data_IF_676053312245
#
_entry.id   IF_676053312245
#
_cell.length_a   1.000
_cell.length_b   1.000
_cell.length_c   1.000
_cell.angle_alpha   90.00
_cell.angle_beta   90.00
_cell.angle_gamma   90.00
#
_symmetry.space_group_name_H-M   'P 1'
#
loop_
_entity.id
_entity.type
_entity.pdbx_description
1 polymer ?
#
# COMPACT_ATOMS: atom_id res chain seq x y z
N UNK A 1 13.66 -8.07 36.94
CA UNK A 1 12.90 -9.29 36.59
C UNK A 1 12.16 -9.91 37.80
N UNK A 2 11.42 -9.60 37.81
CA UNK A 2 10.34 -10.64 39.27
C UNK A 2 9.51 -11.32 39.00
N UNK A 3 10.08 -12.45 38.62
CA UNK A 3 9.72 -14.23 37.97
C UNK A 3 10.26 -14.94 38.20
N UNK A 4 9.96 -16.46 38.33
CA UNK A 4 10.52 -17.67 38.77
C UNK A 4 10.15 -18.55 37.52
N UNK A 5 10.84 -19.08 36.43
CA UNK A 5 10.76 -19.93 35.68
C UNK A 5 11.68 -21.36 36.45
N UNK A 6 10.94 -22.33 36.62
CA UNK A 6 12.04 -24.05 37.13
C UNK A 6 11.62 -24.90 35.99
N UNK A 7 12.40 -25.24 35.10
CA UNK A 7 12.18 -26.19 34.36
C UNK A 7 13.25 -27.42 34.72
N UNK A 8 12.72 -28.44 35.55
CA UNK A 8 13.21 -29.62 35.54
C UNK A 8 13.30 -30.75 34.43
N UNK A 9 13.65 -30.95 33.83
CA UNK A 9 13.52 -31.65 32.80
C UNK A 9 14.79 -33.07 32.50
N UNK A 10 14.45 -34.12 32.92
CA UNK A 10 15.03 -34.99 32.70
C UNK A 10 15.26 -36.15 31.58
N UNK A 11 15.83 -36.34 30.83
CA UNK A 11 15.95 -37.07 29.56
C UNK A 11 16.49 -38.65 29.99
N UNK A 12 15.43 -39.84 30.20
CA UNK A 12 16.70 -40.44 30.69
C UNK A 12 16.60 -41.62 28.90
N UNK A 13 18.48 -42.03 29.10
CA UNK A 13 18.45 -42.98 27.99
C UNK A 13 18.25 -44.32 28.60
N UNK A 14 17.43 -44.84 28.22
CA UNK A 14 17.87 -46.22 28.55
C UNK A 14 16.90 -46.76 27.25
N UNK A 15 18.10 -47.38 26.00
CA UNK A 15 17.45 -48.07 25.02
C UNK A 15 16.23 -47.28 23.98
N UNK A 16 16.84 -46.64 23.06
CA UNK A 16 16.18 -46.24 21.95
C UNK A 16 14.84 -46.08 21.74
N UNK A 17 14.02 -45.46 22.85
CA UNK A 17 13.45 -44.65 23.10
C UNK A 17 13.56 -44.02 24.42
N UNK A 18 13.68 -42.56 23.99
CA UNK A 18 13.98 -41.50 24.96
C UNK A 18 12.71 -40.99 25.77
N UNK A 19 12.81 -41.60 26.80
CA UNK A 19 11.22 -41.24 27.64
C UNK A 19 11.51 -39.52 28.56
N UNK A 20 10.95 -38.67 28.30
CA UNK A 20 10.62 -37.48 28.87
C UNK A 20 9.98 -37.95 30.29
N UNK A 21 10.35 -37.06 31.41
CA UNK A 21 10.15 -36.88 32.21
C UNK A 21 10.15 -35.17 32.93
N UNK A 22 9.32 -34.31 33.33
CA UNK A 22 9.57 -33.15 33.57
C UNK A 22 9.04 -32.21 34.17
N UNK A 23 8.77 -31.32 34.69
CA UNK A 23 7.90 -30.67 35.58
C UNK A 23 8.17 -28.50 35.30
N UNK A 24 7.17 -27.95 34.45
CA UNK A 24 7.70 -26.89 34.52
C UNK A 24 6.70 -26.19 35.09
N UNK A 25 7.13 -25.47 36.45
CA UNK A 25 6.54 -24.03 36.95
C UNK A 25 6.60 -22.89 36.40
N UNK A 26 5.98 -22.39 36.45
CA UNK A 26 5.86 -20.59 35.04
C UNK A 26 5.55 -20.04 36.47
N UNK A 27 6.07 -18.58 36.95
CA UNK A 27 5.29 -17.58 38.01
C UNK A 27 5.95 -16.17 37.29
N UNK A 28 5.41 -15.89 36.07
CA UNK A 28 5.93 -14.35 35.76
C UNK A 28 5.11 -12.88 35.83
N UNK A 29 5.69 -12.42 36.46
CA UNK A 29 5.19 -11.03 36.63
C UNK A 29 5.55 -9.75 35.52
N UNK A 30 6.98 -10.44 35.01
CA UNK A 30 7.40 -9.94 33.71
C UNK A 30 7.59 -9.95 32.50
N UNK A 31 6.56 -10.10 31.84
CA UNK A 31 6.62 -10.92 30.25
C UNK A 31 7.11 -10.16 29.15
N UNK A 32 8.25 -8.68 29.93
CA UNK A 32 9.30 -8.74 28.80
C UNK A 32 10.02 -9.99 28.02
N UNK A 33 10.26 -11.06 28.85
CA UNK A 33 10.93 -12.06 28.10
C UNK A 33 10.28 -12.89 26.52
N UNK A 34 8.76 -12.23 26.83
CA UNK A 34 7.64 -12.83 25.53
C UNK A 34 8.70 -11.64 24.26
N UNK A 35 8.63 -10.28 24.27
CA UNK A 35 9.16 -10.07 23.24
C UNK A 35 10.17 -10.09 22.16
N UNK A 36 11.16 -11.45 22.60
CA UNK A 36 11.94 -12.15 21.93
C UNK A 36 11.56 -12.69 21.28
N UNK A 37 10.05 -12.97 21.37
CA UNK A 37 9.04 -14.06 20.35
C UNK A 37 8.43 -13.19 19.62
N UNK A 38 8.24 -12.13 20.35
CA UNK A 38 7.31 -11.02 19.18
C UNK A 38 7.53 -9.75 19.37
N UNK A 39 8.54 -9.48 18.31
CA UNK A 39 10.23 -8.22 18.21
C UNK A 39 8.89 -6.66 17.98
N UNK A 40 7.66 -7.11 16.90
CA UNK A 40 6.92 -5.62 17.24
C UNK A 40 6.06 -5.46 18.37
N UNK A 41 5.93 -6.25 19.42
CA UNK A 41 5.00 -5.81 20.97
C UNK A 41 5.80 -5.09 21.74
N UNK A 42 5.44 -4.15 22.39
CA UNK A 42 5.88 -3.35 23.38
C UNK A 42 5.55 -3.39 24.23
N UNK A 43 5.43 -2.71 25.69
CA UNK A 43 5.21 -2.38 27.02
C UNK A 43 4.32 -4.16 27.13
N UNK A 44 5.09 -4.67 27.10
CA UNK A 44 4.17 -6.50 27.43
C UNK A 44 3.94 -6.13 29.15
N UNK A 45 3.21 -6.63 29.58
CA UNK A 45 3.00 -6.70 31.07
C UNK A 45 1.77 -7.56 31.00
N UNK A 46 1.64 -7.96 32.51
CA UNK A 46 0.86 -9.45 33.15
C UNK A 46 1.26 -10.23 33.61
N UNK A 47 0.10 -11.24 34.22
CA UNK A 47 0.82 -12.62 34.85
C UNK A 47 0.79 -13.90 34.22
N UNK A 48 1.91 -14.28 34.09
CA UNK A 48 1.65 -15.59 33.68
C UNK A 48 2.14 -16.51 34.84
N UNK A 49 1.13 -17.31 34.84
CA UNK A 49 1.09 -18.34 36.10
C UNK A 49 0.79 -19.80 35.57
N UNK A 50 1.61 -20.90 35.54
CA UNK A 50 1.13 -22.37 34.86
C UNK A 50 1.91 -22.91 35.74
N UNK A 51 1.82 -24.52 35.76
CA UNK A 51 2.58 -25.60 36.43
C UNK A 51 1.88 -26.70 35.48
N UNK A 52 2.99 -26.96 34.08
CA UNK A 52 3.03 -28.19 33.27
C UNK A 52 3.70 -29.34 33.46
N UNK A 53 3.98 -30.98 33.25
CA UNK A 53 3.90 -31.77 33.63
C UNK A 53 3.89 -32.66 32.48
N UNK A 54 5.46 -32.91 31.97
CA UNK A 54 5.39 -33.40 30.29
C UNK A 54 5.80 -34.98 30.78
N UNK A 55 5.42 -35.63 30.22
CA UNK A 55 5.98 -37.14 30.37
C UNK A 55 5.38 -38.37 29.30
N UNK A 56 6.37 -39.17 28.83
CA UNK A 56 6.03 -40.10 27.87
C UNK A 56 7.43 -40.30 26.96
N UNK A 57 7.27 -40.29 25.44
CA UNK A 57 8.35 -40.21 24.54
C UNK A 57 8.19 -39.04 23.62
N UNK A 58 9.63 -38.45 22.70
CA UNK A 58 9.19 -38.15 21.83
C UNK A 58 8.13 -37.86 20.52
N UNK A 59 7.77 -39.25 20.77
CA UNK A 59 6.48 -39.34 19.61
C UNK A 59 5.51 -40.00 20.19
N UNK A 60 4.88 -39.50 21.29
CA UNK A 60 3.93 -39.67 22.06
C UNK A 60 4.01 -39.02 23.15
N UNK A 61 3.93 -38.09 23.35
CA UNK A 61 4.20 -36.93 24.49
C UNK A 61 2.50 -36.86 25.18
N UNK A 62 3.06 -36.67 26.53
CA UNK A 62 1.58 -36.24 27.61
C UNK A 62 2.17 -35.60 28.33
N UNK A 63 0.92 -34.46 28.27
CA UNK A 63 1.20 -33.12 29.00
C UNK A 63 0.32 -32.63 29.80
N UNK A 64 0.29 -32.99 31.30
CA UNK A 64 -0.55 -32.69 32.02
C UNK A 64 -0.72 -31.48 33.12
N UNK A 65 -1.50 -30.31 33.19
CA UNK A 65 -1.55 -28.92 34.06
C UNK A 65 -2.40 -27.89 33.39
N UNK A 66 -2.03 -26.52 33.73
CA UNK A 66 -2.33 -25.50 33.45
C UNK A 66 -1.55 -24.18 32.89
N UNK A 67 -1.59 -23.64 32.47
CA UNK A 67 -0.98 -22.03 32.46
C UNK A 67 -2.19 -21.26 32.07
N UNK A 68 -1.91 -19.43 32.51
CA UNK A 68 -2.72 -18.79 32.56
C UNK A 68 -2.01 -17.55 32.37
N UNK A 69 -2.45 -16.61 31.19
CA UNK A 69 -1.96 -15.32 31.38
C UNK A 69 -3.36 -14.75 31.79
N UNK A 70 -3.13 -13.80 33.01
CA UNK A 70 -4.05 -12.60 33.62
C UNK A 70 -3.52 -11.45 33.66
N UNK A 71 -4.52 -10.40 33.44
CA UNK A 71 -4.31 -8.87 33.39
C UNK A 71 -2.99 -8.28 32.18
N UNK A 72 -3.22 -9.41 31.02
CA UNK A 72 -2.21 -9.47 29.74
C UNK A 72 -2.81 -7.78 29.56
N UNK A 73 -1.67 -7.01 28.73
CA UNK A 73 -1.45 -5.65 28.05
C UNK A 73 -0.45 -5.79 27.39
N UNK A 74 -0.61 -5.11 26.06
CA UNK A 74 0.91 -5.49 24.96
C UNK A 74 0.05 -3.93 23.88
N UNK A 75 1.00 -3.26 23.59
CA UNK A 75 1.17 -2.18 22.53
C UNK A 75 1.39 -3.06 21.52
N UNK A 76 0.99 -2.52 20.24
CA UNK A 76 1.15 -2.69 18.89
C UNK A 76 1.52 -1.73 17.91
N UNK A 77 2.45 -0.91 18.03
CA UNK A 77 2.72 0.65 17.55
C UNK A 77 2.03 0.53 16.15
N UNK A 78 2.97 -0.57 14.97
CA UNK A 78 2.56 -0.42 13.84
C UNK A 78 0.91 -0.16 13.89
N UNK A 79 0.41 -1.31 14.31
CA UNK A 79 -1.13 -1.13 14.07
C UNK A 79 -2.13 -0.05 15.20
N UNK A 80 -1.14 0.61 15.74
CA UNK A 80 -1.44 1.83 16.67
C UNK A 80 -2.63 1.30 17.58
N UNK A 81 -2.62 0.05 17.85
CA UNK A 81 -3.45 -0.11 19.19
C UNK A 81 -3.13 -0.81 20.33
N UNK A 82 -3.84 -1.18 21.54
CA UNK A 82 -3.62 -1.78 22.69
C UNK A 82 -4.26 -3.15 22.51
N UNK A 83 -3.70 -4.09 23.05
CA UNK A 83 -4.44 -5.42 23.58
C UNK A 83 -4.84 -5.23 24.68
N UNK A 84 -5.86 -4.80 25.42
CA UNK A 84 -6.09 -5.34 26.56
C UNK A 84 -7.75 -5.33 26.56
N UNK A 85 -8.30 -6.12 27.49
CA UNK A 85 -7.83 -7.08 28.28
C UNK A 85 -7.49 -8.33 27.39
N UNK A 86 -5.71 -8.69 27.77
CA UNK A 86 -4.94 -10.18 26.92
C UNK A 86 -5.38 -10.87 27.80
N UNK A 87 -5.81 -11.93 28.09
CA UNK A 87 -6.24 -13.36 28.77
C UNK A 87 -6.09 -14.70 27.98
N UNK A 88 -5.59 -15.03 28.71
CA UNK A 88 -5.03 -17.07 27.84
C UNK A 88 -5.20 -17.84 28.74
N UNK A 89 -5.99 -19.27 28.75
CA UNK A 89 -6.01 -20.77 29.74
C UNK A 89 -5.46 -21.48 28.77
N UNK A 90 -4.80 -22.38 29.03
CA UNK A 90 -4.26 -23.60 28.26
C UNK A 90 -4.37 -24.68 29.74
N UNK A 91 -4.98 -25.63 29.15
CA UNK A 91 -5.57 -26.63 29.48
C UNK A 91 -5.05 -27.97 29.28
N UNK A 92 -4.20 -28.90 29.73
CA UNK A 92 -4.01 -29.83 29.37
C UNK A 92 -4.18 -31.21 30.42
N UNK A 93 -5.70 -31.85 30.20
CA UNK A 93 -6.44 -32.64 31.09
C UNK A 93 -6.79 -34.01 30.48
N UNK A 94 -6.90 -34.99 31.38
CA UNK A 94 -7.51 -36.19 30.96
C UNK A 94 -6.30 -37.44 30.88
N UNK A 95 -7.01 -38.48 30.84
CA UNK A 95 -6.14 -39.80 31.16
C UNK A 95 -5.10 -39.96 30.24
N UNK A 96 -4.94 -39.51 28.99
CA UNK A 96 -3.96 -39.73 28.23
C UNK A 96 -3.31 -38.23 27.80
N UNK A 97 -3.56 -37.29 28.40
CA UNK A 97 -2.90 -36.08 28.43
C UNK A 97 -2.08 -35.47 27.27
N UNK A 98 -3.22 -36.18 25.96
CA UNK A 98 -2.84 -35.63 24.49
C UNK A 98 -3.36 -34.16 24.41
N UNK A 99 -4.45 -34.06 24.65
CA UNK A 99 -4.95 -32.71 24.67
C UNK A 99 -5.03 -31.56 25.17
N UNK A 100 -4.51 -30.51 24.37
CA UNK A 100 -4.11 -29.29 24.68
C UNK A 100 -5.63 -28.85 24.38
N UNK A 101 -6.36 -27.82 25.24
CA UNK A 101 -7.45 -26.80 25.38
C UNK A 101 -7.06 -25.58 25.37
N UNK A 102 -6.93 -25.02 25.07
CA UNK A 102 -6.94 -23.61 24.60
C UNK A 102 -8.18 -22.30 24.63
N UNK A 103 -8.01 -21.66 25.51
CA UNK A 103 -9.25 -20.41 25.53
C UNK A 103 -8.30 -19.03 25.72
N UNK A 104 -9.12 -17.92 25.20
CA UNK A 104 -8.36 -16.67 25.25
C UNK A 104 -9.65 -15.42 24.73
N UNK A 105 -9.24 -14.24 26.01
CA UNK A 105 -9.92 -13.11 25.31
C UNK A 105 -8.96 -12.12 24.91
N UNK A 106 -9.32 -11.33 23.61
CA UNK A 106 -8.13 -10.23 23.48
C UNK A 106 -9.24 -9.21 23.60
N UNK A 107 -9.13 -8.28 24.21
CA UNK A 107 -9.64 -6.94 23.92
C UNK A 107 -8.81 -5.81 23.04
N UNK A 108 -9.47 -4.97 21.93
CA UNK A 108 -8.80 -3.81 21.33
C UNK A 108 -10.18 -2.65 21.21
N UNK A 109 -9.62 -1.73 21.53
CA UNK A 109 -10.58 -0.57 21.50
C UNK A 109 -11.60 -0.86 21.99
N UNK A 110 -12.91 -1.13 21.62
CA UNK A 110 -14.46 -1.24 22.44
C UNK A 110 -14.82 -2.95 22.40
N UNK A 111 -14.41 -3.49 21.42
CA UNK A 111 -14.08 -4.52 20.72
C UNK A 111 -13.51 -5.80 21.34
N UNK A 112 -13.59 -6.77 21.01
CA UNK A 112 -12.98 -8.09 21.39
C UNK A 112 -13.26 -9.80 20.55
N UNK A 113 -11.77 -10.09 20.66
CA UNK A 113 -12.04 -11.73 20.23
C UNK A 113 -11.82 -12.73 21.13
N UNK A 114 -12.34 -13.59 21.06
CA UNK A 114 -12.38 -14.68 22.09
C UNK A 114 -12.20 -15.66 20.97
N UNK A 115 -11.41 -16.61 21.81
CA UNK A 115 -10.56 -17.60 21.42
C UNK A 115 -10.81 -19.06 21.94
N UNK A 116 -10.88 -20.23 21.30
CA UNK A 116 -11.56 -21.43 21.83
C UNK A 116 -11.07 -22.22 20.86
N UNK A 117 -10.15 -23.56 21.10
CA UNK A 117 -9.83 -24.31 21.05
C UNK A 117 -8.95 -25.48 21.46
N UNK A 118 -8.69 -26.67 20.12
CA UNK A 118 -8.38 -28.23 20.98
C UNK A 118 -7.42 -28.37 20.19
N UNK A 119 -6.07 -28.76 20.53
CA UNK A 119 -4.69 -29.64 19.74
C UNK A 119 -4.49 -30.71 20.02
N UNK A 120 -4.35 -31.99 19.79
CA UNK A 120 -3.85 -32.68 19.84
C UNK A 120 -2.47 -33.22 19.99
N UNK A 121 -1.33 -33.50 20.56
CA UNK A 121 -0.24 -33.65 20.71
C UNK A 121 0.58 -34.67 20.07
N UNK A 122 -0.23 -35.83 19.98
CA UNK A 122 -0.31 -37.49 18.99
C UNK A 122 -0.27 -37.30 17.63
N UNK A 123 -0.92 -36.63 17.28
CA UNK A 123 -1.68 -36.76 15.78
C UNK A 123 -1.49 -35.04 15.09
N UNK A 124 -0.87 -34.44 16.19
CA UNK A 124 -0.42 -33.19 15.62
C UNK A 124 -1.36 -32.23 15.01
N UNK A 125 -2.84 -32.43 15.60
CA UNK A 125 -3.78 -32.25 14.81
C UNK A 125 -4.52 -31.01 15.75
N UNK A 126 -5.44 -30.52 15.36
CA UNK A 126 -6.25 -29.14 16.19
C UNK A 126 -7.13 -28.38 15.24
N UNK A 127 -8.03 -27.82 16.27
CA UNK A 127 -8.87 -26.86 15.18
C UNK A 127 -9.00 -25.42 17.01
N UNK A 128 -9.13 -24.50 16.19
CA UNK A 128 -8.99 -23.23 16.81
C UNK A 128 -10.28 -22.32 16.23
N UNK A 129 -11.08 -21.64 17.10
CA UNK A 129 -12.08 -20.93 16.29
C UNK A 129 -11.58 -19.42 17.39
N UNK A 130 -11.85 -18.42 16.55
CA UNK A 130 -11.76 -17.24 16.59
C UNK A 130 -13.30 -16.66 16.48
N UNK A 131 -13.98 -15.80 17.23
CA UNK A 131 -15.13 -14.84 17.20
C UNK A 131 -14.48 -13.42 17.61
N UNK A 132 -15.13 -12.53 17.03
CA UNK A 132 -14.92 -11.11 17.47
C UNK A 132 -16.19 -10.59 16.77
N UNK A 133 -16.12 -9.36 17.63
CA UNK A 133 -17.29 -8.08 17.66
C UNK A 133 -16.42 -6.96 17.89
N UNK A 134 -16.55 -5.71 16.98
CA UNK A 134 -16.33 -4.71 17.12
C UNK A 134 -14.48 -4.24 17.40
N UNK A 135 -13.50 -5.34 16.99
CA UNK A 135 -12.57 -5.68 17.16
C UNK A 135 -11.49 -4.52 16.55
N UNK A 136 -11.09 -3.57 17.27
CA UNK A 136 -10.11 -2.41 16.54
C UNK A 136 -8.77 -3.46 16.03
N UNK A 137 -8.90 -3.51 14.74
CA UNK A 137 -7.41 -4.21 14.04
C UNK A 137 -6.84 -3.29 14.19
N UNK A 138 -6.49 -1.60 13.64
CA UNK A 138 -6.17 -0.42 13.42
C UNK A 138 -6.62 0.97 13.44
N UNK A 139 -5.89 1.60 14.00
CA UNK A 139 -5.72 2.60 14.32
C UNK A 139 -4.98 3.52 14.23
N UNK A 140 -4.49 4.06 12.60
CA UNK A 140 -3.56 4.57 12.61
C UNK A 140 -4.03 6.04 11.55
N UNK A 141 -3.37 5.82 10.22
CA UNK A 141 -4.19 7.02 8.76
C UNK A 141 -5.01 5.48 8.53
N UNK A 142 -4.88 4.68 8.89
CA UNK A 142 -6.03 3.96 8.79
C UNK A 142 -6.65 2.98 10.33
N UNK A 143 -7.68 3.52 10.67
CA UNK A 143 -9.06 2.91 11.31
C UNK A 143 -9.66 1.90 11.27
N UNK A 144 -9.53 0.90 11.48
CA UNK A 144 -10.32 -0.46 11.52
C UNK A 144 -10.70 -1.40 11.88
N UNK A 145 -12.15 -1.95 12.53
CA UNK A 145 -12.67 -2.25 12.96
C UNK A 145 -13.39 -3.93 12.62
N UNK A 146 -12.84 -4.60 12.69
CA UNK A 146 -13.16 -6.32 12.60
C UNK A 146 -14.46 -6.51 13.64
N UNK A 147 -15.18 -7.51 12.77
CA UNK A 147 -15.96 -8.51 13.73
C UNK A 147 -15.43 -10.16 12.67
N UNK A 148 -14.57 -11.09 13.38
CA UNK A 148 -14.10 -12.15 12.98
C UNK A 148 -14.90 -13.46 13.09
N UNK A 149 -15.02 -14.08 12.10
CA UNK A 149 -15.88 -15.44 12.93
C UNK A 149 -15.00 -16.69 12.01
N UNK A 150 -13.81 -16.95 12.36
CA UNK A 150 -12.86 -18.01 11.83
C UNK A 150 -12.84 -19.15 12.50
N UNK A 151 -12.46 -20.67 11.61
CA UNK A 151 -11.83 -21.39 12.26
C UNK A 151 -10.13 -21.38 11.57
N UNK A 152 -9.41 -22.18 12.40
CA UNK A 152 -8.07 -22.42 12.03
C UNK A 152 -8.11 -23.95 12.14
N UNK A 153 -7.46 -24.80 11.37
CA UNK A 153 -7.38 -26.05 11.79
C UNK A 153 -5.97 -26.03 11.03
N UNK A 154 -5.33 -27.19 11.85
CA UNK A 154 -3.99 -27.64 11.88
C UNK A 154 -3.83 -29.29 11.25
N UNK A 155 -3.51 -29.86 10.33
CA UNK A 155 -3.08 -31.08 10.00
C UNK A 155 -1.69 -31.14 9.55
N UNK A 156 -1.86 -31.74 8.14
CA UNK A 156 -0.87 -31.54 7.57
C UNK A 156 -0.61 -30.22 6.47
N UNK A 157 -1.46 -29.51 6.66
CA UNK A 157 -1.88 -27.83 6.63
C UNK A 157 -2.39 -26.87 7.51
N UNK A 158 -2.30 -25.79 7.79
CA UNK A 158 -2.94 -24.72 8.24
C UNK A 158 -3.80 -24.13 7.42
N UNK A 159 -5.06 -24.63 7.50
CA UNK A 159 -6.36 -23.93 6.74
C UNK A 159 -6.95 -22.84 7.99
N UNK A 160 -7.18 -22.01 7.39
CA UNK A 160 -8.14 -20.49 7.66
C UNK A 160 -9.25 -20.46 7.10
N UNK A 161 -10.45 -20.75 7.51
CA UNK A 161 -11.60 -20.80 7.04
C UNK A 161 -12.71 -19.59 7.41
N UNK A 162 -13.59 -18.91 7.38
CA UNK A 162 -14.90 -18.30 7.55
C UNK A 162 -14.73 -16.89 6.91
N UNK A 163 -15.71 -16.11 7.95
CA UNK A 163 -16.01 -14.77 7.42
C UNK A 163 -15.33 -13.55 8.36
N UNK A 164 -15.04 -12.30 8.09
CA UNK A 164 -14.58 -11.29 8.49
C UNK A 164 -15.48 -10.30 7.90
N UNK A 165 -16.39 -9.43 9.11
CA UNK A 165 -17.34 -8.60 8.85
C UNK A 165 -16.48 -7.19 9.07
N UNK A 166 -16.42 -6.29 7.94
CA UNK A 166 -15.73 -4.72 8.66
C UNK A 166 -17.27 -3.92 8.51
N UNK A 167 -17.56 -3.44 9.95
CA UNK A 167 -18.44 -2.77 10.35
C UNK A 167 -18.06 -1.41 10.28
N UNK A 168 -16.76 -1.01 10.37
CA UNK A 168 -16.08 0.44 10.28
C UNK A 168 -14.14 0.23 9.62
N UNK A 169 -14.21 1.18 8.39
CA UNK A 169 -12.90 1.26 7.78
C UNK A 169 -13.08 2.65 7.88
N UNK A 170 -11.95 3.68 8.23
CA UNK A 170 -11.48 4.81 7.13
C UNK A 170 -9.73 4.41 6.72
N UNK A 171 -10.38 4.63 5.61
CA UNK A 171 -8.48 4.73 4.75
C UNK A 171 -8.01 5.92 4.36
N UNK A 172 -7.33 6.59 5.12
CA UNK A 172 -6.49 7.61 4.58
C UNK A 172 -5.15 7.75 4.82
N UNK A 173 -4.84 6.85 3.64
CA UNK A 173 -2.94 7.04 3.51
C UNK A 173 -2.56 8.94 3.58
N UNK A 174 -1.01 8.26 3.94
CA UNK A 174 -0.44 10.07 3.73
C UNK A 174 -0.50 10.36 2.56
N UNK A 175 -0.60 11.44 2.49
CA UNK A 175 -0.19 12.42 1.09
C UNK A 175 0.89 11.86 0.56
N UNK A 176 0.92 11.00 -0.61
CA UNK A 176 2.80 10.84 -1.56
C UNK A 176 2.66 11.63 -1.69
N UNK A 177 4.26 12.66 -0.64
CA UNK A 177 4.95 13.51 -1.19
C UNK A 177 5.43 13.21 -2.86
N UNK A 178 5.11 13.58 -3.69
CA UNK A 178 5.62 13.36 -4.66
C UNK A 178 7.25 13.18 -4.84
N UNK A 179 7.57 12.07 -4.62
CA UNK A 179 8.93 11.30 -5.05
C UNK A 179 8.83 10.79 -6.29
N UNK A 180 9.24 10.99 -7.05
CA UNK A 180 9.52 10.78 -8.82
C UNK A 180 9.67 9.27 -8.23
N UNK A 181 10.34 8.77 -7.48
CA UNK A 181 11.25 7.51 -7.81
C UNK A 181 10.49 7.10 -6.07
N UNK A 182 9.50 6.29 -5.97
CA UNK A 182 9.67 5.07 -5.06
C UNK A 182 9.71 3.87 -6.87
N UNK A 183 11.00 3.31 -7.00
CA UNK A 183 11.38 2.20 -7.78
C UNK A 183 10.69 1.32 -7.05
N UNK A 184 9.06 0.60 -7.83
CA UNK A 184 8.88 -0.76 -7.11
C UNK A 184 10.42 -2.01 -7.47
N UNK A 185 10.46 -2.04 -5.93
CA UNK A 185 11.63 -2.83 -5.91
C UNK A 185 10.90 -4.37 -7.31
N UNK A 186 11.79 -4.44 -8.32
CA UNK A 186 11.50 -5.36 -9.11
C UNK A 186 11.30 -6.49 -7.91
N UNK A 187 10.69 -7.57 -7.99
CA UNK A 187 10.15 -9.00 -7.85
C UNK A 187 11.82 -9.90 -8.10
N UNK A 188 12.95 -9.72 -7.47
CA UNK A 188 13.87 -10.39 -7.65
C UNK A 188 15.27 -9.96 -6.81
N UNK A 189 14.60 -10.10 -5.42
CA UNK A 189 15.53 -10.09 -4.17
C UNK A 189 15.98 -11.44 -3.95
N UNK A 190 16.85 -11.86 -5.06
CA UNK A 190 17.23 -13.72 -5.07
C UNK A 190 18.33 -13.33 -3.80
N UNK A 191 17.71 -13.78 -2.54
CA UNK A 191 18.70 -13.98 -1.11
C UNK A 191 19.85 -14.53 -1.42
N UNK A 192 20.72 -13.67 -1.75
CA UNK A 192 22.28 -14.64 -1.76
C UNK A 192 22.01 -15.06 -0.17
N UNK A 193 22.55 -16.95 -0.55
CA UNK A 193 22.49 -17.38 0.02
C UNK A 193 23.40 -17.11 1.76
N UNK A 194 22.60 -17.18 2.46
CA UNK A 194 23.79 -17.61 3.98
C UNK A 194 23.19 -18.91 4.42
N UNK A 195 24.28 -19.96 4.27
CA UNK A 195 24.39 -21.45 4.37
C UNK A 195 24.09 -21.03 6.17
N UNK A 196 23.12 -21.20 6.34
CA UNK A 196 22.82 -21.51 7.74
C UNK A 196 22.43 -23.11 7.58
N UNK A 197 23.02 -24.58 8.06
CA UNK A 197 21.98 -25.49 7.64
C UNK A 197 20.62 -25.35 8.36
N UNK A 198 19.32 -25.63 7.65
CA UNK A 198 17.66 -25.57 7.92
C UNK A 198 17.44 -26.49 9.20
N UNK A 199 17.62 -26.73 10.12
CA UNK A 199 16.80 -27.30 10.84
C UNK A 199 15.57 -27.50 10.29
N UNK A 200 15.01 -28.63 9.80
CA UNK A 200 14.38 -28.94 8.90
C UNK A 200 12.73 -28.37 9.11
N UNK A 201 13.23 -27.29 8.61
CA UNK A 201 11.50 -26.21 9.01
C UNK A 201 10.58 -27.23 8.08
N UNK A 202 9.88 -27.49 8.89
CA UNK A 202 8.41 -28.38 8.24
C UNK A 202 7.22 -26.70 7.77
N UNK A 203 7.60 -26.60 6.66
CA UNK A 203 6.86 -25.34 6.22
C UNK A 203 5.27 -26.03 5.60
N UNK A 204 4.47 -26.22 6.81
CA UNK A 204 2.97 -26.63 6.62
C UNK A 204 2.54 -25.61 5.81
N UNK A 205 1.90 -25.99 4.44
CA UNK A 205 1.33 -25.22 3.95
C UNK A 205 -0.36 -24.29 4.26
N UNK A 206 -0.18 -22.78 4.07
CA UNK A 206 -1.09 -21.95 4.92
C UNK A 206 -2.26 -21.88 3.20
N UNK A 207 -3.30 -22.58 3.41
CA UNK A 207 -4.89 -22.35 2.78
C UNK A 207 -6.11 -21.73 3.39
N UNK A 208 -6.15 -20.46 2.64
CA UNK A 208 -7.14 -19.75 3.32
C UNK A 208 -8.63 -19.94 2.56
N UNK A 209 -9.75 -18.99 3.03
CA UNK A 209 -10.56 -19.12 2.13
C UNK A 209 -12.23 -18.36 3.08
N UNK A 210 -11.78 -17.01 2.81
CA UNK A 210 -11.95 -16.26 3.68
C UNK A 210 -13.17 -15.71 3.15
N UNK A 211 -14.34 -15.01 3.86
CA UNK A 211 -15.40 -14.27 3.20
C UNK A 211 -15.65 -12.73 3.69
N UNK A 212 -14.69 -11.68 3.17
CA UNK A 212 -14.73 -10.18 3.49
C UNK A 212 -15.96 -9.78 3.29
N UNK A 213 -16.34 -9.47 4.37
CA UNK A 213 -17.68 -8.73 4.12
C UNK A 213 -17.73 -6.72 4.62
N UNK A 214 -17.94 -6.27 3.70
CA UNK A 214 -17.70 -4.71 4.22
C UNK A 214 -19.57 -4.31 4.97
N UNK A 215 -19.80 -3.57 5.45
CA UNK A 215 -20.41 -3.15 6.37
C UNK A 215 -20.52 -1.89 5.87
N UNK A 216 -21.77 -1.03 6.26
CA UNK A 216 -22.04 0.18 5.88
C UNK A 216 -21.22 1.59 6.37
N UNK A 217 -20.21 1.22 6.79
CA UNK A 217 -19.34 2.49 7.05
C UNK A 217 -18.13 2.70 6.38
N UNK A 218 -17.46 1.98 5.47
CA UNK A 218 -16.25 1.66 5.03
C UNK A 218 -16.21 2.92 3.97
N UNK A 219 -15.31 3.59 4.26
CA UNK A 219 -14.58 4.95 3.59
C UNK A 219 -13.43 4.80 3.37
N UNK A 220 -12.93 5.57 2.10
CA UNK A 220 -11.47 5.35 1.46
C UNK A 220 -11.75 6.77 0.93
N UNK A 221 -10.35 7.63 1.75
CA UNK A 221 -9.95 8.82 1.03
C UNK A 221 -8.92 9.00 0.40
N UNK A 222 -7.75 8.43 -0.56
CA UNK A 222 -7.09 7.75 -1.12
C UNK A 222 -7.04 8.38 -2.39
N UNK A 223 -5.48 8.78 -3.02
CA UNK A 223 -5.20 8.94 -4.23
C UNK A 223 -6.36 9.96 -5.42
N UNK A 224 -7.23 11.24 -4.57
CA UNK A 224 -7.99 11.45 -5.36
C UNK A 224 -9.45 11.08 -5.19
N UNK A 225 -9.41 9.73 -5.05
CA UNK A 225 -10.61 9.01 -4.80
C UNK A 225 -11.29 9.67 -3.06
N UNK A 226 -12.70 9.89 -2.93
CA UNK A 226 -13.07 9.94 -1.72
C UNK A 226 -14.89 9.48 -1.59
N UNK A 227 -14.63 7.98 -0.64
CA UNK A 227 -15.74 7.73 -1.19
C UNK A 227 -15.91 6.62 -0.19
N UNK A 228 -17.40 5.96 0.24
CA UNK A 228 -17.86 4.75 0.81
C UNK A 228 -18.07 3.94 -0.32
N UNK A 229 -17.81 2.31 0.47
CA UNK A 229 -17.94 1.40 -0.48
C UNK A 229 -18.61 0.35 0.36
N UNK A 230 -18.97 -0.41 -0.59
CA UNK A 230 -19.78 -1.86 -0.12
C UNK A 230 -19.96 -3.02 -1.02
N UNK A 231 -19.66 -3.86 0.19
CA UNK A 231 -19.12 -5.30 -1.28
C UNK A 231 -18.90 -6.66 0.00
N UNK A 232 -18.55 -7.73 -1.01
CA UNK A 232 -18.50 -9.10 -0.36
C UNK A 232 -17.86 -9.83 -1.67
N UNK A 233 -16.75 -10.08 -0.95
CA UNK A 233 -15.32 -11.27 -1.61
C UNK A 233 -14.96 -12.53 -1.13
N UNK A 234 -15.26 -13.29 -1.34
CA UNK A 234 -14.45 -14.64 -0.72
C UNK A 234 -13.08 -14.50 -1.77
N UNK A 235 -12.07 -14.97 -0.70
CA UNK A 235 -10.88 -14.57 -1.38
C UNK A 235 -9.92 -16.42 -0.61
N UNK A 236 -9.26 -16.47 -1.44
CA UNK A 236 -8.50 -17.93 -1.43
C UNK A 236 -7.37 -17.69 -2.31
N UNK A 237 -7.06 -18.88 -0.90
CA UNK A 237 -5.21 -18.59 -1.22
C UNK A 237 -4.94 -20.09 -1.14
N UNK A 238 -3.85 -20.94 -2.16
CA UNK A 238 -3.89 -22.46 -1.92
C UNK A 238 -1.97 -22.75 -1.58
N UNK A 239 -1.50 -21.35 -1.37
CA UNK A 239 -0.01 -21.25 -1.23
C UNK A 239 1.03 -21.25 -2.34
N UNK A 240 0.44 -21.42 -3.28
CA UNK A 240 0.74 -22.13 -4.75
C UNK A 240 0.84 -21.11 -5.74
N UNK A 241 -0.45 -20.32 -5.61
CA UNK A 241 -1.26 -19.98 -6.80
C UNK A 241 -1.36 -18.69 -6.43
N UNK A 242 -1.51 -17.60 -7.28
CA UNK A 242 -1.46 -15.92 -6.63
C UNK A 242 -2.89 -16.26 -5.84
N UNK A 243 -3.49 -15.47 -4.91
CA UNK A 243 -4.33 -14.94 -3.57
C UNK A 243 -5.52 -14.71 -5.07
N UNK A 244 -6.63 -15.81 -4.94
CA UNK A 244 -7.87 -15.66 -5.81
C UNK A 244 -8.81 -14.73 -5.12
N UNK A 245 -9.66 -13.69 -5.89
CA UNK A 245 -10.69 -13.57 -5.08
C UNK A 245 -11.95 -13.94 -6.00
N UNK A 246 -13.37 -13.91 -5.54
CA UNK A 246 -14.64 -13.51 -6.11
C UNK A 246 -15.60 -12.66 -5.52
N UNK A 247 -16.69 -12.32 -6.34
CA UNK A 247 -17.29 -10.95 -5.73
C UNK A 247 -17.45 -9.65 -6.35
N UNK A 248 -17.90 -8.70 -5.48
CA UNK A 248 -17.45 -7.40 -5.77
C UNK A 248 -17.36 -6.34 -5.10
N UNK A 249 -16.98 -5.55 -5.29
CA UNK A 249 -17.09 -3.98 -4.39
C UNK A 249 -17.53 -3.63 -4.70
N UNK A 250 -18.74 -2.82 -4.42
CA UNK A 250 -19.50 -1.01 -4.84
C UNK A 250 -18.76 -0.23 -4.97
N UNK A 251 -18.81 1.15 -5.38
CA UNK A 251 -18.99 2.42 -4.74
C UNK A 251 -19.92 3.33 -4.35
N UNK A 252 -20.81 3.02 -3.23
CA UNK A 252 -22.41 3.65 -3.32
C UNK A 252 -22.42 5.37 -3.54
N UNK A 253 -21.32 5.97 -2.76
CA UNK A 253 -21.25 7.43 -2.90
C UNK A 253 -19.57 7.62 -3.16
N UNK A 254 -19.37 8.41 -4.23
CA UNK A 254 -17.96 9.00 -3.89
C UNK A 254 -17.52 10.29 -5.13
N UNK A 255 -16.48 10.84 -4.77
CA UNK A 255 -15.82 11.39 -5.88
C UNK A 255 -14.63 11.25 -6.30
N UNK A 256 -14.14 11.44 -7.39
CA UNK A 256 -12.63 11.26 -8.02
C UNK A 256 -12.24 12.93 -7.88
N UNK A 257 -11.49 13.49 -7.84
CA UNK A 257 -10.23 14.59 -7.77
C UNK A 257 -8.94 14.02 -8.67
N UNK A 258 -9.19 14.51 -10.14
CA UNK A 258 -7.85 14.78 -11.20
C UNK A 258 -7.56 15.58 -11.68
N UNK A 259 -6.31 15.85 -11.94
CA UNK A 259 -5.79 17.49 -12.56
C UNK A 259 -6.52 18.43 -11.46
N UNK A 260 -7.03 18.39 -10.44
CA UNK A 260 -7.75 19.85 -9.38
C UNK A 260 -9.37 19.66 -9.87
N UNK A 261 -9.58 18.60 -10.86
CA UNK A 261 -10.86 18.50 -11.53
C UNK A 261 -11.38 17.40 -10.68
N UNK A 262 -13.07 18.15 -10.03
CA UNK A 262 -13.92 17.06 -9.27
C UNK A 262 -14.62 16.67 -10.30
N UNK A 263 -14.71 15.11 -9.82
CA UNK A 263 -15.72 13.92 -10.80
C UNK A 263 -16.59 13.31 -10.50
N UNK A 264 -18.10 13.28 -10.22
CA UNK A 264 -18.80 12.45 -9.78
C UNK A 264 -18.76 10.88 -10.50
N UNK A 265 -18.79 9.95 -9.08
CA UNK A 265 -18.81 8.51 -9.63
C UNK A 265 -20.26 8.29 -9.67
N UNK A 266 -20.67 8.28 -10.89
CA UNK A 266 -22.33 7.32 -10.89
C UNK A 266 -22.36 6.15 -10.57
N UNK A 267 -21.41 5.50 -10.99
CA UNK A 267 -21.26 4.24 -10.73
C UNK A 267 -20.39 3.47 -10.73
N UNK A 268 -19.52 2.91 -9.72
CA UNK A 268 -18.41 2.40 -9.61
C UNK A 268 -18.39 0.78 -9.46
N UNK A 269 -18.15 -0.41 -10.17
CA UNK A 269 -18.51 -1.48 -9.71
C UNK A 269 -16.89 -1.89 -9.90
N UNK A 270 -16.15 -2.96 -8.89
CA UNK A 270 -15.01 -3.84 -9.10
C UNK A 270 -15.29 -5.01 -8.57
N UNK A 271 -15.22 -5.73 -10.19
CA UNK A 271 -15.66 -7.44 -9.85
C UNK A 271 -14.56 -8.46 -10.31
N UNK A 272 -14.50 -9.13 -9.55
CA UNK A 272 -13.87 -10.16 -8.89
C UNK A 272 -14.30 -11.66 -9.09
N UNK A 273 -13.67 -11.90 -10.40
CA UNK A 273 -14.41 -12.96 -11.40
C UNK A 273 -13.79 -14.74 -10.94
N UNK A 274 -13.08 -14.81 -9.96
CA UNK A 274 -12.35 -15.74 -9.47
C UNK A 274 -11.04 -16.04 -10.07
N UNK A 275 -9.95 -14.88 -10.47
CA UNK A 275 -8.96 -14.42 -10.78
C UNK A 275 -7.95 -14.06 -9.42
N UNK A 276 -6.68 -13.68 -9.99
CA UNK A 276 -6.04 -12.46 -9.15
C UNK A 276 -6.69 -11.86 -8.01
N UNK A 277 -6.74 -11.60 -7.05
CA UNK A 277 -7.08 -10.86 -6.38
C UNK A 277 -6.79 -9.05 -6.79
N UNK A 278 -5.18 -8.72 -7.31
CA UNK A 278 -4.94 -7.42 -7.75
C UNK A 278 -5.18 -7.00 -9.37
N UNK A 279 -6.01 -8.33 -9.94
CA UNK A 279 -6.85 -6.95 -10.79
C UNK A 279 -8.08 -7.67 -10.86
N UNK A 280 -9.03 -7.23 -10.29
CA UNK A 280 -10.24 -7.10 -10.74
C UNK A 280 -10.81 -6.25 -12.12
N UNK A 281 -11.97 -6.92 -12.69
CA UNK A 281 -12.81 -5.75 -13.59
C UNK A 281 -13.53 -4.56 -13.28
N UNK A 282 -13.25 -3.85 -14.41
CA UNK A 282 -14.02 -2.44 -13.65
C UNK A 282 -15.05 -2.39 -14.72
N UNK A 283 -16.24 -1.62 -13.98
CA UNK A 283 -17.51 -0.95 -14.30
C UNK A 283 -17.55 0.74 -13.66
N UNK A 284 -16.84 1.30 -14.66
CA UNK A 284 -16.94 2.47 -13.70
C UNK A 284 -17.56 3.61 -15.00
N UNK A 285 -18.12 4.64 -14.19
CA UNK A 285 -18.81 5.95 -14.56
C UNK A 285 -18.73 6.63 -13.79
N UNK A 286 -17.75 8.02 -14.29
CA UNK A 286 -17.72 9.18 -13.53
C UNK A 286 -17.89 10.24 -14.79
N UNK A 287 -18.44 11.32 -14.04
CA UNK A 287 -19.01 12.36 -14.92
C UNK A 287 -18.50 13.77 -14.01
N UNK A 288 -18.48 15.09 -14.81
CA UNK A 288 -18.40 16.20 -14.17
C UNK A 288 -20.07 16.74 -15.21
N UNK A 289 -20.43 18.11 -14.40
CA UNK A 289 -21.01 19.03 -14.96
C UNK A 289 -20.81 19.74 -14.44
N UNK A 290 -20.73 20.81 -15.93
CA UNK A 290 -20.46 22.68 -16.17
C UNK A 290 -21.51 23.02 -16.97
N UNK A 291 -22.16 24.15 -15.85
CA UNK A 291 -23.37 24.77 -16.64
C UNK A 291 -24.70 23.64 -17.05
N UNK A 292 -24.58 23.79 -18.53
CA UNK A 292 -25.44 22.70 -18.58
C UNK A 292 -24.86 21.12 -19.96
N UNK A 293 -23.56 21.39 -19.52
CA UNK A 293 -22.75 19.97 -20.01
C UNK A 293 -22.22 19.40 -18.81
N UNK A 294 -23.05 17.78 -19.56
CA UNK A 294 -22.05 16.32 -18.71
C UNK A 294 -20.81 16.39 -19.52
N UNK A 295 -19.75 16.18 -19.23
CA UNK A 295 -18.53 15.58 -19.74
C UNK A 295 -18.04 14.41 -18.50
N UNK A 296 -17.79 13.11 -19.18
CA UNK A 296 -17.55 12.42 -18.45
C UNK A 296 -16.69 11.12 -19.10
N UNK A 297 -16.13 10.12 -18.32
CA UNK A 297 -15.93 8.76 -18.93
C UNK A 297 -16.70 7.18 -18.52
N UNK A 298 -16.39 6.51 -19.25
CA UNK A 298 -16.55 4.59 -18.99
C UNK A 298 -15.44 4.58 -18.82
N UNK A 299 -15.16 3.37 -17.59
CA UNK A 299 -14.04 2.74 -17.76
C UNK A 299 -14.61 1.17 -17.03
N UNK A 300 -13.85 0.28 -17.82
CA UNK A 300 -14.19 -0.96 -18.39
C UNK A 300 -12.45 -1.91 -18.45
N UNK A 301 -12.87 -2.86 -18.71
CA UNK A 301 -11.67 -3.88 -18.88
C UNK A 301 -11.09 -4.83 -17.14
N UNK A 302 -9.58 -4.54 -17.28
CA UNK A 302 -9.36 -5.19 -15.82
C UNK A 302 -8.80 -3.48 -15.37
N UNK A 303 -8.02 -3.99 -14.12
CA UNK A 303 -7.12 -2.73 -13.38
C UNK A 303 -5.97 -2.52 -13.90
N UNK A 304 -5.31 -3.71 -14.79
CA UNK A 304 -4.07 -3.70 -15.08
C UNK A 304 -4.46 -3.56 -16.78
N UNK A 305 -5.19 -3.62 -17.70
CA UNK A 305 -5.62 -2.89 -19.09
C UNK A 305 -6.64 -1.84 -18.68
N UNK A 306 -6.90 -1.33 -18.48
CA UNK A 306 -8.48 -0.27 -18.38
C UNK A 306 -8.53 0.24 -19.48
N UNK A 307 -10.04 0.13 -20.13
CA UNK A 307 -10.55 0.66 -21.19
C UNK A 307 -11.31 1.74 -20.91
N UNK A 308 -10.83 2.73 -21.78
CA UNK A 308 -12.03 3.90 -21.27
C UNK A 308 -12.60 4.63 -22.67
N UNK A 309 -13.36 5.31 -22.27
CA UNK A 309 -14.67 5.49 -23.43
C UNK A 309 -15.25 7.09 -22.91
N UNK A 310 -15.00 7.99 -23.42
CA UNK A 310 -15.41 9.22 -23.16
C UNK A 310 -17.05 9.41 -23.39
N UNK A 311 -17.46 10.44 -22.56
CA UNK A 311 -18.95 10.39 -23.09
C UNK A 311 -19.80 11.79 -22.47
N UNK A 312 -20.35 12.38 -23.79
CA UNK A 312 -21.16 14.01 -22.76
C UNK A 312 -22.03 13.65 -23.42
N UNK A 313 -23.18 15.35 -22.97
CA UNK A 313 -24.27 15.33 -22.98
C UNK A 313 -24.22 16.98 -23.09
N UNK A 314 -24.69 17.27 -23.96
CA UNK A 314 -24.62 17.27 -25.49
C UNK A 314 -23.52 16.40 -26.33
N UNK A 315 -23.65 16.03 -26.84
CA UNK A 315 -22.79 14.74 -27.75
C UNK A 315 -21.23 15.57 -28.52
N UNK A 316 -20.09 15.51 -28.14
CA UNK A 316 -19.23 16.28 -28.64
C UNK A 316 -17.98 15.35 -29.09
N UNK A 317 -16.82 16.09 -29.77
CA UNK A 317 -15.88 15.11 -29.90
C UNK A 317 -15.05 15.13 -28.69
N UNK A 318 -14.12 13.84 -28.99
CA UNK A 318 -13.36 13.29 -27.35
C UNK A 318 -12.59 14.58 -27.18
N UNK A 319 -11.86 15.37 -27.99
CA UNK A 319 -10.75 16.03 -27.66
C UNK A 319 -11.21 17.73 -26.84
N UNK A 320 -12.78 18.11 -27.32
CA UNK A 320 -13.85 19.07 -26.06
C UNK A 320 -13.81 17.96 -25.08
N UNK A 321 -14.21 17.25 -24.23
CA UNK A 321 -14.95 16.36 -23.38
C UNK A 321 -13.59 16.03 -22.58
N UNK A 322 -12.18 15.90 -23.02
CA UNK A 322 -11.47 15.92 -22.61
C UNK A 322 -10.50 17.61 -22.20
N UNK A 323 -10.94 18.49 -22.85
CA UNK A 323 -11.21 19.95 -22.16
C UNK A 323 -11.99 20.02 -20.98
N UNK A 324 -13.12 19.38 -20.79
CA UNK A 324 -13.76 19.59 -19.80
C UNK A 324 -13.25 18.82 -18.41
N UNK A 325 -12.58 17.49 -18.97
CA UNK A 325 -12.19 16.58 -17.53
C UNK A 325 -10.82 17.03 -17.28
N UNK A 326 -9.91 17.61 -18.25
CA UNK A 326 -8.80 18.53 -17.66
C UNK A 326 -8.78 19.53 -17.07
N UNK A 327 -8.96 20.30 -17.97
CA UNK A 327 -9.20 21.77 -17.54
C UNK A 327 -10.11 22.50 -17.02
N UNK A 328 -11.44 21.88 -17.36
CA UNK A 328 -12.53 22.28 -16.01
C UNK A 328 -13.25 22.81 -16.75
N UNK A 329 -13.12 23.16 -17.88
CA UNK A 329 -14.14 24.18 -18.81
C UNK A 329 -13.73 23.68 -20.34
N UNK A 330 -14.74 24.18 -21.34
CA UNK A 330 -14.76 23.91 -22.48
C UNK A 330 -13.62 24.48 -23.69
N UNK A 331 -12.94 24.58 -24.70
CA UNK A 331 -11.96 24.27 -25.59
C UNK A 331 -12.45 26.24 -26.39
N UNK A 332 -13.82 26.97 -26.29
CA UNK A 332 -14.24 27.85 -26.60
C UNK A 332 -14.45 28.57 -25.56
N UNK A 333 -14.23 28.34 -24.44
CA UNK A 333 -15.00 29.38 -23.31
C UNK A 333 -14.19 29.84 -22.55
N UNK A 334 -12.62 30.11 -23.47
CA UNK A 334 -12.19 32.12 -23.31
C UNK A 334 -12.54 32.75 -23.47
N UNK A 335 -13.44 33.35 -22.59
CA UNK A 335 -13.86 34.90 -22.77
C UNK A 335 -12.90 36.02 -23.77
N UNK A 336 -13.48 36.84 -24.59
CA UNK A 336 -12.56 37.89 -25.42
C UNK A 336 -12.10 38.75 -24.36
N UNK A 337 -13.06 38.89 -22.91
CA UNK A 337 -12.34 39.72 -21.92
C UNK A 337 -11.25 39.52 -20.45
N UNK A 338 -11.44 37.53 -20.88
CA UNK A 338 -9.90 37.50 -20.36
C UNK A 338 -8.51 36.90 -21.25
N UNK A 339 -8.71 36.85 -22.54
CA UNK A 339 -7.86 36.91 -23.11
C UNK A 339 -7.22 38.68 -23.51
N UNK A 340 -8.28 39.50 -23.17
CA UNK A 340 -7.86 40.99 -22.97
C UNK A 340 -7.45 41.55 -21.27
N UNK A 341 -7.61 40.58 -20.18
CA UNK A 341 -7.18 40.62 -19.21
C UNK A 341 -5.81 40.04 -19.04
N UNK A 342 -5.56 39.12 -19.51
CA UNK A 342 -4.30 38.16 -19.84
C UNK A 342 -3.49 39.23 -20.71
N UNK A 343 -3.80 39.84 -22.00
CA UNK A 343 -2.83 40.45 -22.52
C UNK A 343 -2.58 41.86 -22.14
N UNK A 344 -3.28 42.47 -20.80
CA UNK A 344 -3.21 43.19 -20.28
C UNK A 344 -2.26 42.88 -19.04
N UNK A 345 -2.62 41.89 -18.27
CA UNK A 345 -1.77 41.71 -17.31
C UNK A 345 -0.10 41.21 -18.03
N UNK A 346 -0.09 40.31 -18.90
CA UNK A 346 1.25 40.68 -19.67
C UNK A 346 1.69 41.48 -20.46
N UNK A 347 0.66 42.57 -20.65
CA UNK A 347 1.45 43.93 -20.83
C UNK A 347 1.88 45.02 -19.43
N UNK A 348 1.44 44.59 -18.33
CA UNK A 348 1.70 45.15 -16.86
C UNK A 348 2.92 44.61 -16.65
N UNK A 349 3.03 43.41 -17.07
CA UNK A 349 4.25 42.42 -16.52
C UNK A 349 5.48 42.73 -17.59
N UNK A 350 5.41 43.37 -18.83
CA UNK A 350 6.30 43.51 -19.95
C UNK A 350 5.91 44.95 -19.69
N UNK A 351 5.84 45.94 -18.83
CA UNK A 351 5.81 47.42 -18.19
C UNK A 351 6.68 47.76 -16.90
N UNK A 352 6.43 46.88 -15.79
CA UNK A 352 7.31 46.34 -15.09
C UNK A 352 8.11 45.56 -14.92
N UNK A 353 9.40 46.06 -15.82
CA UNK A 353 10.48 44.91 -15.40
C UNK A 353 10.41 43.57 -15.23
N UNK A 354 10.97 43.13 -16.54
CA UNK A 354 12.01 41.47 -17.23
C UNK A 354 12.55 41.32 -16.06
N UNK A 355 12.31 40.74 -14.87
CA UNK A 355 12.99 39.64 -13.98
C UNK A 355 12.15 39.11 -12.41
N UNK A 356 10.88 39.19 -12.64
CA UNK A 356 10.42 38.77 -11.94
C UNK A 356 9.78 36.99 -11.87
N UNK A 357 9.48 36.87 -13.10
CA UNK A 357 8.45 35.66 -12.94
C UNK A 357 9.71 34.76 -13.39
N UNK A 358 10.93 34.36 -12.92
CA UNK A 358 12.18 33.49 -13.09
C UNK A 358 12.16 32.50 -12.32
N UNK A 359 11.61 32.55 -11.35
CA UNK A 359 11.73 32.04 -9.80
C UNK A 359 10.61 30.81 -9.65
N UNK A 360 10.28 31.14 -10.01
CA UNK A 360 8.58 29.77 -9.21
C UNK A 360 8.73 28.99 -10.69
N UNK A 361 8.66 29.12 -11.99
CA UNK A 361 8.05 28.09 -12.71
C UNK A 361 9.84 27.59 -12.86
N UNK A 362 10.76 27.66 -12.26
CA UNK A 362 12.21 26.80 -12.04
C UNK A 362 12.13 26.20 -11.47
N UNK A 363 11.32 26.08 -9.67
CA UNK A 363 11.70 25.22 -8.73
C UNK A 363 10.69 23.45 -9.18
N UNK A 364 9.49 23.80 -9.87
CA UNK A 364 8.56 23.18 -10.44
C UNK A 364 8.95 21.65 -11.28
N UNK A 365 9.87 22.57 -12.57
CA UNK A 365 10.15 22.05 -13.17
C UNK A 365 11.79 21.56 -13.63
N UNK A 366 12.51 21.90 -12.86
CA UNK A 366 14.21 21.87 -12.25
C UNK A 366 14.55 21.88 -14.04
N UNK A 367 14.17 23.48 -14.50
CA UNK A 367 14.81 24.08 -15.32
C UNK A 367 16.07 24.68 -15.03
N UNK A 368 17.36 24.64 -15.90
CA UNK A 368 18.67 25.59 -15.60
C UNK A 368 18.57 26.75 -15.83
N UNK A 369 18.14 26.56 -17.30
CA UNK A 369 17.64 28.14 -18.29
C UNK A 369 16.71 28.12 -18.60
N UNK A 370 15.77 29.44 -19.11
CA UNK A 370 14.66 29.78 -19.72
C UNK A 370 14.67 30.98 -20.21
N UNK A 371 14.48 31.53 -21.49
CA UNK A 371 14.49 33.11 -21.82
C UNK A 371 13.73 33.35 -23.08
N UNK A 372 14.24 34.56 -23.06
CA UNK A 372 13.87 35.28 -24.32
C UNK A 372 15.09 35.62 -25.20
N UNK A 373 15.71 34.68 -26.41
CA UNK A 373 16.52 35.76 -26.97
C UNK A 373 16.09 36.08 -27.96
N UNK A 374 16.37 37.67 -28.20
CA UNK A 374 16.44 38.00 -29.96
C UNK A 374 17.48 37.74 -30.53
N UNK A 375 17.65 37.80 -32.02
CA UNK A 375 18.81 37.97 -32.45
C UNK A 375 19.12 38.84 -33.94
N UNK A 376 20.29 39.58 -33.72
CA UNK A 376 20.67 40.88 -34.21
C UNK A 376 19.51 41.31 -35.55
N UNK A 377 19.03 40.69 -36.03
CA UNK A 377 17.81 40.39 -37.28
C UNK A 377 16.83 40.26 -36.98
N UNK A 378 16.31 40.83 -35.51
CA UNK A 378 14.97 40.90 -34.64
C UNK A 378 14.01 39.61 -34.90
N UNK A 379 14.68 38.66 -35.13
CA UNK A 379 13.76 37.29 -35.39
C UNK A 379 13.81 36.94 -33.02
N UNK A 380 12.61 36.85 -32.75
CA UNK A 380 12.58 36.79 -30.85
C UNK A 380 12.23 35.13 -31.00
N UNK A 381 13.09 34.13 -30.05
CA UNK A 381 12.99 33.25 -29.67
C UNK A 381 12.77 32.78 -28.44
N UNK A 382 11.59 31.72 -27.79
CA UNK A 382 11.89 31.13 -26.53
C UNK A 382 12.51 29.86 -26.55
N UNK A 383 12.72 30.06 -25.42
CA UNK A 383 13.99 28.47 -24.94
C UNK A 383 13.55 27.99 -23.42
N UNK A 384 13.88 26.82 -23.60
CA UNK A 384 14.17 26.24 -22.19
C UNK A 384 15.41 25.70 -22.38
N UNK A 385 16.16 25.25 -21.40
CA UNK A 385 17.59 24.44 -21.70
C UNK A 385 17.84 23.80 -19.80
N UNK A 386 18.68 22.89 -20.21
CA UNK A 386 18.87 22.24 -18.56
C UNK A 386 20.78 21.51 -18.73
N UNK A 387 21.67 21.36 -18.35
CA UNK A 387 22.49 20.71 -17.94
C UNK A 387 22.25 18.96 -17.07
N UNK A 388 22.18 18.56 -17.94
CA UNK A 388 22.38 17.02 -18.24
C UNK A 388 23.36 16.38 -17.39
N UNK A 389 24.77 17.03 -17.30
CA UNK A 389 25.87 17.57 -16.71
C UNK A 389 26.60 18.33 -16.62
N UNK A 390 27.68 18.57 -16.25
CA UNK A 390 28.69 19.90 -15.95
C UNK A 390 29.28 20.58 -17.39
N UNK A 391 29.23 19.41 -18.15
CA UNK A 391 29.78 18.95 -19.65
C UNK A 391 28.34 18.91 -20.70
N UNK A 392 27.57 18.88 -20.45
CA UNK A 392 26.46 18.32 -21.56
C UNK A 392 24.74 18.91 -20.82
N UNK A 393 24.87 20.19 -22.12
CA UNK A 393 23.82 20.91 -21.90
C UNK A 393 22.81 20.85 -23.25
N UNK A 394 21.92 20.91 -22.87
CA UNK A 394 20.52 20.85 -24.14
C UNK A 394 19.66 21.79 -24.01
N UNK A 395 19.34 22.49 -24.90
CA UNK A 395 18.90 23.80 -25.38
C UNK A 395 17.13 23.59 -26.35
N UNK A 396 16.18 23.75 -25.94
CA UNK A 396 15.16 23.55 -27.19
C UNK A 396 14.79 24.98 -27.30
N UNK A 397 14.41 25.60 -28.33
CA UNK A 397 13.83 26.62 -28.85
C UNK A 397 12.68 27.06 -30.38
N UNK A 398 11.68 27.83 -29.95
CA UNK A 398 10.61 28.15 -30.91
C UNK A 398 11.09 29.47 -30.74
N UNK A 399 11.11 29.32 -32.55
CA UNK A 399 11.08 30.79 -33.25
C UNK A 399 9.45 31.11 -32.95
N UNK A 400 9.41 32.83 -32.87
CA UNK A 400 8.14 33.48 -32.63
C UNK A 400 7.81 33.99 -33.69
N UNK A 401 8.97 33.94 -34.94
CA UNK A 401 8.27 34.85 -36.52
C UNK A 401 8.39 33.84 -37.12
N UNK A 402 9.10 32.64 -37.17
CA UNK A 402 9.32 32.02 -38.39
C UNK A 402 8.58 30.37 -38.02
N UNK A 403 8.05 30.11 -36.54
CA UNK A 403 7.27 29.19 -36.25
C UNK A 403 8.61 27.43 -36.45
N UNK A 404 9.76 27.79 -36.43
CA UNK A 404 10.40 26.87 -36.64
C UNK A 404 11.11 26.54 -34.66
N UNK A 405 11.13 25.05 -34.85
CA UNK A 405 11.82 24.36 -33.61
C UNK A 405 13.11 23.74 -33.53
N UNK A 406 13.67 24.68 -32.96
CA UNK A 406 15.60 24.38 -32.75
C UNK A 406 15.72 23.68 -31.34
N UNK A 407 16.42 22.08 -31.54
CA UNK A 407 17.23 21.69 -30.90
C UNK A 407 18.61 21.85 -30.66
N UNK A 408 19.10 22.36 -29.77
CA UNK A 408 20.97 22.57 -29.85
C UNK A 408 21.34 21.50 -28.60
N UNK A 409 22.54 20.56 -29.16
CA UNK A 409 23.09 19.95 -27.90
C UNK A 409 24.39 20.22 -27.51
N UNK A 410 24.57 20.96 -27.00
CA UNK A 410 26.23 21.06 -26.38
C UNK A 410 27.10 20.40 -25.53
N UNK A 411 28.25 19.88 -26.01
CA UNK A 411 28.75 19.03 -25.19
C UNK A 411 30.42 19.86 -25.24
N UNK A 412 30.86 19.66 -24.08
CA UNK A 412 32.10 20.36 -23.61
C UNK A 412 33.59 19.43 -23.49
N UNK A 413 34.16 18.38 -24.44
CA UNK A 413 35.26 18.09 -23.97
C UNK A 413 36.42 18.38 -22.98
N UNK A 414 36.87 19.62 -23.21
CA UNK A 414 37.57 20.04 -22.74
C UNK A 414 37.14 21.92 -22.00
N UNK A 415 38.03 22.19 -21.36
CA UNK A 415 38.29 24.22 -20.99
C UNK A 415 38.21 24.71 -22.10
N UNK A 416 38.89 24.11 -23.05
CA UNK A 416 39.02 24.85 -24.84
C UNK A 416 38.34 24.19 -25.99
N UNK A 417 37.88 22.96 -25.71
CA UNK A 417 37.03 22.62 -26.85
C UNK A 417 35.60 22.45 -26.53
N UNK A 418 34.65 22.40 -26.95
CA UNK A 418 33.46 22.82 -27.13
C UNK A 418 32.73 22.25 -29.06
N UNK A 419 31.95 21.07 -29.01
CA UNK A 419 30.78 20.85 -29.93
C UNK A 419 29.77 21.53 -29.49
N UNK A 420 29.06 22.14 -30.89
CA UNK A 420 27.59 22.31 -30.48
C UNK A 420 26.84 21.33 -32.16
N UNK A 421 25.92 21.00 -31.43
CA UNK A 421 24.80 20.62 -32.46
C UNK A 421 23.47 20.97 -32.66
N UNK A 422 22.52 21.54 -33.84
CA UNK A 422 21.71 22.37 -33.57
C UNK A 422 20.92 21.06 -35.13
N UNK A 423 19.47 21.06 -34.71
CA UNK A 423 18.67 20.24 -35.40
C UNK A 423 17.55 21.26 -35.53
N UNK A 424 17.23 21.28 -36.40
CA UNK A 424 15.62 22.13 -37.18
C UNK A 424 14.53 21.09 -38.23
N UNK A 425 13.74 21.86 -38.35
CA UNK A 425 12.59 21.17 -38.98
C UNK A 425 13.28 21.64 -40.52
N UNK A 426 14.13 22.70 -40.47
CA UNK A 426 14.24 23.29 -42.28
C UNK A 426 15.66 22.45 -42.36
N UNK A 427 16.27 21.95 -41.01
CA UNK A 427 18.08 21.25 -41.42
C UNK A 427 19.14 21.27 -39.90
N UNK A 428 19.74 20.24 -40.30
CA UNK A 428 20.70 20.09 -39.06
C UNK A 428 22.01 20.92 -39.30
N UNK A 429 22.57 20.79 -38.17
CA UNK A 429 24.23 21.53 -38.40
C UNK A 429 25.05 21.41 -37.05
N UNK A 430 26.13 20.93 -37.22
CA UNK A 430 27.21 20.91 -35.91
C UNK A 430 28.97 22.05 -35.98
N UNK A 431 29.08 22.46 -35.13
CA UNK A 431 29.97 23.65 -35.25
C UNK A 431 31.00 22.92 -34.15
N UNK A 432 32.02 23.35 -34.38
CA UNK A 432 33.26 23.34 -33.74
C UNK A 432 34.17 24.51 -32.91
N UNK A 433 34.05 24.70 -31.62
CA UNK A 433 34.02 25.99 -30.97
C UNK A 433 35.52 25.80 -30.27
N UNK A 434 36.72 26.16 -30.59
CA UNK A 434 37.78 26.39 -30.00
C UNK A 434 38.19 27.53 -29.08
N UNK A 435 38.49 27.71 -27.58
CA UNK A 435 38.41 28.92 -27.03
C UNK A 435 40.08 28.73 -26.32
N UNK A 436 40.79 30.04 -26.26
CA UNK A 436 42.14 30.07 -25.88
C UNK A 436 42.06 31.13 -25.03
N UNK A 437 41.93 31.57 -24.16
CA UNK A 437 42.21 32.82 -22.68
C UNK A 437 43.39 33.21 -23.12
N UNK A 438 43.68 34.32 -22.95
CA UNK A 438 44.78 35.43 -23.25
C UNK A 438 45.24 36.02 -22.22
#
# INVERSE_FOLDING_TARGET
MDGRVLANLNIQQLSSRQILDGELDISLNDLTLISVFAPNAQNVVGNLQGRLFISGSLTDPAVRGSLRLSDGSVDLPAQGITLNPLQFELLAEGEQAEILTLAGLIGSGQGDIRLQGQFNLVSLQGELSLQGDDFQAMNTEIQLLISPDLTIRVDEAIRVGGSVTVPYALITPPPRQQSPNVVRASDDVVFADQVNEPLTERNLPLLTDIELILGDSVRVEAFGFKGRLLGRLRIQDDAVTATRASGSIQVESGDYRLFGQEMTIQRGNLIFSGGPIENPGLDLRVARTVDTVVAGARIGGTIQVPEFTLFSTPAMPDSSIMSYLVLGRGPNDSSASEQSMMLQAAMSLSMQGGNTITGQLREELSLDEFGFASDDAGDSAFFIGKYLTPRLYIRYGVSLLESVDVLTLSYRFSSLWKIETQSSSVGSGADFFYTRER
#
